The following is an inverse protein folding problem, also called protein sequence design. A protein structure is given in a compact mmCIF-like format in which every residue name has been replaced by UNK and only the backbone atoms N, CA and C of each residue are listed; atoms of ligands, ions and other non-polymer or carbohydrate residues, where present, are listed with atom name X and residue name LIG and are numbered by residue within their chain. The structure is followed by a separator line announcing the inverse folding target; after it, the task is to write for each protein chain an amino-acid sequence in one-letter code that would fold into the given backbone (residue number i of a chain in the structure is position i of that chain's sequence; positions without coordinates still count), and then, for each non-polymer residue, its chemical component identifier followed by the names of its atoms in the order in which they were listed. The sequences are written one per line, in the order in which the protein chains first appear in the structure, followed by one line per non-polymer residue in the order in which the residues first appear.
data_IF_792045825843
#
_entry.id   IF_792045825843
#
_cell.length_a   1.000
_cell.length_b   1.000
_cell.length_c   1.000
_cell.angle_alpha   90.00
_cell.angle_beta   90.00
_cell.angle_gamma   90.00
#
_symmetry.space_group_name_H-M   'P 1'
#
loop_
_entity.id
_entity.type
_entity.pdbx_description
1 polymer ?
#
# COMPACT_ATOMS: atom_id res chain seq x y z
N UNK A 1 -12.09 -14.80 34.00
CA UNK A 1 -11.08 -14.91 32.78
C UNK A 1 -12.14 -14.04 31.69
N UNK A 2 -12.45 -13.27 32.19
CA UNK A 2 -12.53 -11.96 31.09
C UNK A 2 -11.87 -12.13 29.91
N UNK A 3 -12.73 -12.67 28.46
CA UNK A 3 -12.22 -12.41 27.03
C UNK A 3 -12.23 -11.21 26.61
N UNK A 4 -10.78 -10.79 26.84
CA UNK A 4 -10.10 -9.20 26.73
C UNK A 4 -9.62 -9.63 25.03
N UNK A 5 -10.53 -9.44 24.09
CA UNK A 5 -10.61 -9.45 22.63
C UNK A 5 -9.72 -8.25 22.46
N UNK A 6 -9.71 -7.50 23.00
CA UNK A 6 -7.80 -6.11 22.66
C UNK A 6 -6.80 -6.43 23.34
N UNK A 7 -6.72 -7.15 24.22
CA UNK A 7 -5.52 -7.81 24.81
C UNK A 7 -5.02 -8.98 23.93
N UNK A 8 -6.03 -10.30 23.21
CA UNK A 8 -6.08 -10.70 22.16
C UNK A 8 -5.14 -10.18 21.10
N UNK A 9 -6.23 -8.96 20.71
CA UNK A 9 -5.14 -8.58 19.88
C UNK A 9 -4.35 -7.41 19.72
N UNK A 10 -3.66 -7.01 21.13
CA UNK A 10 -2.31 -6.78 21.45
C UNK A 10 -1.21 -7.73 20.73
N UNK A 11 -1.97 -8.92 21.76
CA UNK A 11 -0.57 -9.66 21.80
C UNK A 11 -0.36 -10.31 20.08
N UNK A 12 -1.60 -10.36 19.24
CA UNK A 12 -1.49 -10.20 18.22
C UNK A 12 -0.80 -9.74 17.29
N UNK A 13 -0.95 -7.73 17.68
CA UNK A 13 -0.01 -7.32 16.60
C UNK A 13 1.55 -7.12 17.61
N UNK A 14 1.82 -7.19 18.59
CA UNK A 14 3.28 -7.64 19.45
C UNK A 14 3.96 -8.44 18.77
N UNK A 15 3.17 -9.55 18.41
CA UNK A 15 3.98 -11.34 17.66
C UNK A 15 3.79 -10.26 16.40
N UNK A 16 3.16 -10.03 15.75
CA UNK A 16 3.34 -9.61 14.24
C UNK A 16 4.49 -8.35 13.80
N UNK A 17 4.77 -7.41 14.89
CA UNK A 17 5.31 -6.08 15.00
C UNK A 17 6.83 -7.09 15.08
N UNK A 18 7.02 -7.60 16.21
CA UNK A 18 8.12 -8.87 16.37
C UNK A 18 9.19 -9.63 15.04
N UNK A 19 7.68 -10.21 14.34
CA UNK A 19 8.49 -10.86 12.97
C UNK A 19 8.38 -10.28 11.55
N UNK A 20 7.82 -8.88 11.76
CA UNK A 20 7.50 -8.39 10.91
C UNK A 20 9.38 -7.28 11.18
N UNK A 21 9.42 -6.84 12.27
CA UNK A 21 10.60 -6.49 12.66
C UNK A 21 12.48 -7.34 12.38
N UNK A 22 11.89 -9.04 12.48
CA UNK A 22 12.92 -9.92 12.06
C UNK A 22 12.99 -10.05 10.92
N UNK A 23 12.34 -9.91 9.69
CA UNK A 23 12.21 -9.63 8.39
C UNK A 23 13.06 -8.33 7.63
N UNK A 24 12.34 -7.59 8.64
CA UNK A 24 13.24 -5.77 8.09
C UNK A 24 14.65 -5.83 8.60
N UNK A 25 15.22 -7.16 9.90
CA UNK A 25 16.31 -7.03 10.09
C UNK A 25 17.20 -7.34 9.16
N UNK A 26 16.57 -8.54 8.25
CA UNK A 26 17.27 -9.25 7.24
C UNK A 26 17.54 -9.33 6.18
N UNK A 27 16.56 -7.76 5.42
CA UNK A 27 16.54 -7.56 4.51
C UNK A 27 17.82 -8.15 3.12
N UNK A 28 19.02 -6.97 3.46
CA UNK A 28 20.33 -7.69 2.85
C UNK A 28 20.51 -9.04 2.83
N UNK A 29 20.50 -9.90 3.98
CA UNK A 29 20.47 -11.26 3.14
C UNK A 29 19.69 -11.41 2.72
N UNK A 30 20.28 -11.58 1.12
CA UNK A 30 20.02 -13.09 0.24
C UNK A 30 19.67 -14.42 0.23
N UNK A 31 19.23 -14.46 1.90
CA UNK A 31 18.81 -15.84 1.90
C UNK A 31 17.28 -15.47 1.74
N UNK A 32 16.88 -16.24 0.47
CA UNK A 32 15.50 -16.72 0.46
C UNK A 32 15.42 -17.94 0.81
N UNK A 33 15.49 -17.94 2.19
CA UNK A 33 15.32 -19.14 3.06
C UNK A 33 14.25 -19.01 3.97
N UNK A 34 13.61 -20.05 3.37
CA UNK A 34 12.35 -20.68 4.14
C UNK A 34 11.97 -20.09 5.19
N UNK A 35 12.87 -19.94 5.87
CA UNK A 35 12.95 -18.77 7.30
C UNK A 35 12.78 -17.22 7.11
N UNK A 36 13.03 -16.51 6.48
CA UNK A 36 12.99 -15.70 5.89
C UNK A 36 11.37 -15.17 5.67
N UNK A 37 11.05 -15.53 4.36
CA UNK A 37 9.81 -15.40 4.42
C UNK A 37 8.93 -16.15 5.09
N UNK A 38 9.00 -17.01 5.69
CA UNK A 38 8.48 -17.54 7.24
C UNK A 38 8.33 -16.00 8.03
N UNK A 39 8.75 -15.47 8.30
CA UNK A 39 8.84 -13.83 9.13
C UNK A 39 7.48 -13.26 8.36
N UNK A 40 7.60 -12.85 7.77
CA UNK A 40 6.97 -12.18 6.61
C UNK A 40 5.59 -12.64 6.57
N UNK A 41 4.84 -14.17 6.54
CA UNK A 41 3.94 -14.68 7.00
C UNK A 41 3.73 -14.77 7.74
N UNK A 42 4.40 -14.90 9.12
CA UNK A 42 3.91 -14.81 10.28
C UNK A 42 3.17 -13.20 10.73
N UNK A 43 4.10 -12.13 10.15
CA UNK A 43 4.03 -10.93 10.46
C UNK A 43 2.37 -10.59 9.89
N UNK A 44 2.09 -10.92 8.56
CA UNK A 44 1.06 -10.98 7.66
C UNK A 44 -0.23 -11.72 8.42
N UNK A 45 -0.25 -12.74 8.73
CA UNK A 45 -1.11 -13.34 10.15
C UNK A 45 -1.57 -12.93 11.26
N UNK A 46 -0.21 -12.27 12.30
CA UNK A 46 -0.53 -12.11 12.84
C UNK A 46 -1.51 -10.25 12.80
N UNK A 47 -0.80 -9.41 11.86
CA UNK A 47 -1.30 -8.61 12.11
C UNK A 47 -2.77 -8.58 11.13
N UNK A 48 -3.21 -9.55 10.65
CA UNK A 48 -4.48 -10.10 10.18
C UNK A 48 -5.47 -10.04 11.18
N UNK A 49 -4.76 -11.41 12.21
CA UNK A 49 -5.51 -11.33 13.21
C UNK A 49 -6.33 -9.85 14.52
N UNK A 50 -4.64 -9.37 14.56
CA UNK A 50 -5.01 -8.41 15.50
C UNK A 50 -5.95 -7.01 14.54
N UNK A 51 -5.91 -6.88 13.56
CA UNK A 51 -6.93 -6.05 12.78
C UNK A 51 -8.42 -6.25 13.18
N UNK A 52 -8.74 -7.96 12.98
CA UNK A 52 -9.90 -8.67 13.29
C UNK A 52 -10.57 -8.25 14.65
N UNK A 53 -9.17 -8.92 15.25
CA UNK A 53 -10.08 -8.23 16.93
C UNK A 53 -10.08 -6.74 17.07
N UNK A 54 -9.30 -6.24 16.64
CA UNK A 54 -9.67 -4.66 16.92
C UNK A 54 -10.98 -3.74 16.50
N UNK A 55 -11.27 -4.56 15.33
CA UNK A 55 -12.13 -4.29 14.74
C UNK A 55 -13.56 -4.85 15.65
N UNK A 56 -13.55 -5.95 15.56
CA UNK A 56 -14.56 -6.52 16.73
C UNK A 56 -14.75 -5.70 17.73
N UNK A 57 -13.16 -5.64 18.38
CA UNK A 57 -13.34 -4.35 19.69
C UNK A 57 -14.20 -3.35 19.45
N UNK A 58 -13.92 -2.55 18.60
CA UNK A 58 -14.72 -1.24 18.39
C UNK A 58 -15.96 -1.22 18.04
N UNK A 59 -16.52 -2.40 17.38
CA UNK A 59 -17.90 -2.94 17.03
C UNK A 59 -18.89 -3.07 18.60
N UNK A 60 -17.71 -4.08 19.25
CA UNK A 60 -18.44 -4.79 20.27
C UNK A 60 -18.71 -2.86 21.43
N UNK A 61 -17.81 -1.97 21.33
CA UNK A 61 -18.14 -0.62 21.86
C UNK A 61 -19.12 -0.07 21.08
N UNK A 62 -19.21 -0.18 19.82
CA UNK A 62 -20.64 0.23 19.29
C UNK A 62 -21.96 -0.67 20.02
N UNK A 63 -21.77 -1.64 19.73
CA UNK A 63 -23.09 -2.67 19.97
C UNK A 63 -22.92 -4.27 19.94
N UNK A 64 -22.73 -5.10 20.99
CA UNK A 64 -22.48 -6.53 20.92
C UNK A 64 -22.50 -7.48 19.70
N UNK A 65 -24.49 -6.84 19.48
CA UNK A 65 -24.69 -7.66 18.54
C UNK A 65 -24.40 -7.62 17.03
N UNK A 66 -23.64 -6.28 16.93
CA UNK A 66 -22.61 -6.31 16.00
C UNK A 66 -21.60 -7.81 15.15
N UNK A 67 -21.33 -8.45 16.09
CA UNK A 67 -20.11 -8.77 16.25
C UNK A 67 -20.99 -10.70 16.80
N UNK A 68 -21.61 -11.05 17.63
CA UNK A 68 -22.43 -12.03 18.06
C UNK A 68 -23.21 -12.47 17.38
N UNK A 69 -23.09 -13.62 16.56
CA UNK A 69 -24.87 -14.17 16.10
C UNK A 69 -25.06 -14.85 17.19
N UNK A 70 -25.92 -14.24 17.94
CA UNK A 70 -26.82 -14.80 18.82
C UNK A 70 -27.93 -15.52 18.48
N UNK A 71 -28.35 -16.56 18.01
CA UNK A 71 -30.08 -16.86 18.92
C UNK A 71 -30.85 -16.45 20.02
N UNK A 72 -31.00 -15.44 20.30
CA UNK A 72 -31.73 -14.86 21.53
C UNK A 72 -32.70 -15.56 21.74
N UNK A 73 -33.35 -15.62 21.02
CA UNK A 73 -34.73 -16.32 21.14
C UNK A 73 -35.39 -17.73 21.57
N UNK A 74 -34.20 -18.58 21.90
CA UNK A 74 -33.70 -20.03 21.97
C UNK A 74 -33.26 -20.03 23.39
N UNK A 75 -32.00 -19.06 23.17
CA UNK A 75 -31.25 -19.07 24.80
C UNK A 75 -31.58 -18.11 25.80
N UNK A 76 -32.47 -19.13 26.74
CA UNK A 76 -32.69 -18.63 27.98
C UNK A 76 -32.16 -18.26 28.60
N UNK A 77 -30.81 -18.40 28.79
CA UNK A 77 -29.66 -17.77 29.95
C UNK A 77 -29.19 -16.71 29.19
N UNK A 78 -29.53 -16.43 28.20
CA UNK A 78 -29.15 -14.86 27.75
C UNK A 78 -30.18 -13.89 27.95
N UNK A 79 -31.56 -14.44 27.56
CA UNK A 79 -32.40 -13.89 27.81
C UNK A 79 -32.55 -13.52 29.34
N UNK A 80 -32.06 -14.13 30.35
CA UNK A 80 -32.19 -14.04 31.68
C UNK A 80 -30.97 -12.94 32.18
N UNK A 81 -29.61 -12.77 31.24
CA UNK A 81 -28.56 -11.95 31.18
C UNK A 81 -29.44 -10.19 30.99
N UNK A 82 -30.21 -10.50 29.62
CA UNK A 82 -30.38 -9.22 28.88
C UNK A 82 -31.77 -8.57 29.97
N UNK A 83 -32.56 -9.23 30.91
CA UNK A 83 -33.55 -9.03 31.97
C UNK A 83 -32.69 -8.64 33.34
N UNK A 84 -31.80 -9.16 33.37
CA UNK A 84 -30.88 -9.03 34.57
C UNK A 84 -30.53 -7.51 34.42
N UNK A 85 -29.69 -7.11 33.40
CA UNK A 85 -29.34 -5.96 32.39
C UNK A 85 -30.31 -4.54 32.58
N UNK A 86 -31.25 -4.88 32.37
CA UNK A 86 -32.51 -3.89 32.11
C UNK A 86 -32.82 -3.66 33.62
N UNK A 87 -33.23 -4.86 34.81
CA UNK A 87 -33.50 -4.18 35.61
C UNK A 87 -32.29 -3.48 36.56
N UNK A 88 -31.01 -3.55 36.51
CA UNK A 88 -29.97 -2.95 36.92
C UNK A 88 -29.56 -1.53 35.87
N UNK A 89 -30.38 -1.36 35.11
CA UNK A 89 -29.94 -0.19 34.53
C UNK A 89 -28.90 -0.47 33.55
N UNK A 90 -28.27 -1.22 33.30
CA UNK A 90 -27.04 -1.35 32.41
C UNK A 90 -27.21 -1.01 31.06
N UNK A 91 -26.28 -0.03 30.55
CA UNK A 91 -26.31 0.44 29.49
C UNK A 91 -25.89 -0.47 28.09
N UNK A 92 -24.89 -1.67 28.40
CA UNK A 92 -24.50 -2.23 27.32
C UNK A 92 -24.87 -3.99 27.67
N UNK A 93 -25.35 -4.99 27.18
CA UNK A 93 -25.39 -5.50 27.01
C UNK A 93 -24.05 -6.89 27.16
N UNK A 94 -23.69 -7.33 27.91
CA UNK A 94 -22.29 -8.05 28.38
C UNK A 94 -22.37 -9.26 27.91
N UNK A 95 -23.21 -9.64 26.23
CA UNK A 95 -23.21 -10.96 25.74
C UNK A 95 -21.42 -11.67 25.26
N UNK A 96 -20.94 -10.69 25.32
CA UNK A 96 -19.19 -11.22 25.30
C UNK A 96 -18.66 -11.85 26.30
N UNK A 97 -19.07 -11.36 27.49
CA UNK A 97 -19.00 -12.62 28.67
C UNK A 97 -19.47 -13.83 28.90
N UNK A 98 -20.96 -13.80 28.30
CA UNK A 98 -21.87 -14.71 28.41
C UNK A 98 -21.52 -15.41 27.31
N UNK A 99 -20.83 -15.43 25.67
CA UNK A 99 -20.29 -16.58 24.92
C UNK A 99 -19.20 -17.26 25.06
N UNK A 100 -18.44 -16.75 26.37
CA UNK A 100 -17.23 -17.43 26.56
C UNK A 100 -17.68 -18.55 28.05
N UNK A 101 -18.89 -18.39 28.46
CA UNK A 101 -18.98 -19.08 30.10
C UNK A 101 -20.21 -19.58 29.92
N UNK A 102 -21.18 -19.52 28.28
CA UNK A 102 -22.34 -20.26 28.36
C UNK A 102 -21.30 -21.74 27.38
N UNK A 103 -22.67 -22.94 27.53
CA UNK A 103 -22.46 -24.06 26.50
C UNK A 103 -22.82 -24.07 25.26
N UNK A 104 -22.98 -22.19 24.90
CA UNK A 104 -23.75 -22.16 23.90
C UNK A 104 -22.42 -21.84 22.58
N UNK A 105 -22.79 -22.10 21.56
CA UNK A 105 -21.79 -22.44 20.24
C UNK A 105 -22.07 -21.39 19.23
N UNK A 106 -21.34 -19.72 20.56
CA UNK A 106 -21.61 -18.06 19.79
C UNK A 106 -20.29 -17.77 18.66
N UNK A 107 -21.01 -17.71 17.55
CA UNK A 107 -20.17 -17.78 16.44
C UNK A 107 -19.54 -16.17 16.47
N UNK A 108 -18.68 -15.75 16.27
CA UNK A 108 -18.28 -14.09 16.10
C UNK A 108 -18.45 -14.03 14.05
N UNK A 109 -18.68 -12.76 14.38
CA UNK A 109 -18.25 -12.54 12.43
C UNK A 109 -17.26 -12.74 12.33
N UNK A 110 -16.66 -12.96 10.56
CA UNK A 110 -15.88 -13.19 9.79
C UNK A 110 -15.20 -11.67 9.82
N UNK A 111 -13.69 -11.89 9.17
CA UNK A 111 -12.80 -10.74 9.13
C UNK A 111 -13.68 -9.42 7.92
N UNK A 112 -13.79 -10.63 6.80
CA UNK A 112 -14.54 -9.72 5.96
C UNK A 112 -15.93 -9.00 5.86
N UNK A 113 -16.43 -9.31 6.64
CA UNK A 113 -18.34 -8.88 7.68
C UNK A 113 -17.46 -7.82 8.40
N UNK A 114 -16.93 -8.33 9.70
CA UNK A 114 -15.85 -7.44 10.52
C UNK A 114 -15.43 -5.69 9.82
N UNK A 115 -15.11 -5.88 8.74
CA UNK A 115 -14.20 -4.74 8.06
C UNK A 115 -15.29 -3.86 7.37
N UNK A 116 -16.53 -4.61 6.34
CA UNK A 116 -17.52 -4.60 5.69
C UNK A 116 -18.12 -3.33 6.78
N UNK A 117 -18.41 -3.97 8.01
CA UNK A 117 -19.17 -3.14 9.20
C UNK A 117 -18.57 -2.01 9.54
N UNK A 118 -17.19 -1.84 9.54
CA UNK A 118 -16.73 -1.12 10.13
C UNK A 118 -16.89 0.42 9.03
N UNK A 119 -16.73 0.06 8.06
CA UNK A 119 -16.07 1.19 7.14
C UNK A 119 -17.71 1.47 6.58
N UNK A 120 -18.77 0.84 7.31
CA UNK A 120 -20.05 0.75 6.58
C UNK A 120 -20.87 2.13 7.85
N UNK A 121 -19.91 1.89 9.41
CA UNK A 121 -20.22 2.54 10.40
C UNK A 121 -19.86 4.12 10.60
N UNK A 122 -18.22 4.11 10.03
CA UNK A 122 -17.32 4.84 10.25
C UNK A 122 -16.73 5.14 8.87
N UNK A 123 -17.70 5.52 8.11
CA UNK A 123 -17.43 6.39 6.64
C UNK A 123 -16.93 7.20 6.47
N UNK A 124 -16.62 8.20 7.49
CA UNK A 124 -16.22 9.68 7.78
C UNK A 124 -14.80 9.66 8.12
N UNK A 125 -14.55 8.08 9.14
CA UNK A 125 -13.28 8.35 9.75
C UNK A 125 -12.24 7.27 9.09
N UNK A 126 -12.97 6.25 8.21
CA UNK A 126 -12.14 4.87 7.67
C UNK A 126 -12.63 5.84 5.84
N UNK A 127 -11.63 5.75 5.26
CA UNK A 127 -11.73 6.15 3.73
C UNK A 127 -12.12 4.87 3.26
N UNK A 128 -12.62 4.82 1.67
CA UNK A 128 -12.53 4.16 0.68
C UNK A 128 -10.87 3.37 0.80
N UNK A 129 -10.04 3.63 0.51
CA UNK A 129 -8.37 3.52 0.62
C UNK A 129 -8.18 2.47 2.11
N UNK A 130 -8.72 2.91 3.27
CA UNK A 130 -8.51 2.22 4.56
C UNK A 130 -8.78 1.09 4.11
N UNK A 131 -10.06 1.10 3.86
CA UNK A 131 -11.09 -0.75 3.76
C UNK A 131 -10.39 -1.14 2.43
N UNK A 132 -10.07 -0.54 1.51
CA UNK A 132 -9.38 -1.47 0.15
C UNK A 132 -7.85 -2.20 1.10
N UNK A 133 -7.23 -1.10 1.68
CA UNK A 133 -5.84 -1.92 2.49
C UNK A 133 -6.24 -3.19 3.07
N UNK A 134 -7.18 -2.76 4.39
CA UNK A 134 -7.74 -3.91 5.38
C UNK A 134 -8.26 -5.57 4.46
N UNK A 135 -8.76 -5.54 3.21
CA UNK A 135 -9.63 -6.13 2.06
C UNK A 135 -8.11 -6.98 1.83
N UNK A 136 -7.37 -6.13 1.14
CA UNK A 136 -5.91 -6.52 0.46
C UNK A 136 -4.83 -7.36 1.49
N UNK A 137 -5.14 -7.00 2.96
CA UNK A 137 -4.70 -7.60 3.84
C UNK A 137 -5.22 -9.36 4.07
N UNK A 138 -6.51 -9.69 3.48
CA UNK A 138 -7.27 -10.81 4.00
C UNK A 138 -6.86 -11.45 2.70
N UNK A 139 -6.52 -10.49 1.39
CA UNK A 139 -6.12 -11.54 0.21
C UNK A 139 -4.55 -11.94 0.73
N UNK A 140 -3.70 -11.26 1.09
CA UNK A 140 -2.47 -11.57 1.11
C UNK A 140 -2.24 -13.03 2.45
N UNK A 141 -2.94 -12.46 3.33
CA UNK A 141 -2.95 -13.28 4.37
C UNK A 141 -3.24 -14.89 3.75
N UNK A 142 -4.74 -15.13 2.67
CA UNK A 142 -5.36 -16.02 2.54
C UNK A 142 -4.09 -16.71 1.22
N UNK A 143 -3.34 -15.69 0.64
CA UNK A 143 -2.41 -16.86 -0.13
C UNK A 143 -1.40 -17.20 0.00
N UNK A 144 -0.87 -16.07 1.08
CA UNK A 144 0.83 -17.09 1.93
C UNK A 144 0.37 -18.03 2.55
N UNK A 145 -1.19 -17.83 3.35
CA UNK A 145 -1.43 -19.06 3.98
C UNK A 145 -1.78 -20.39 3.28
N UNK A 146 -2.45 -20.53 1.69
CA UNK A 146 -3.05 -21.50 0.99
C UNK A 146 -2.01 -21.61 -0.22
N UNK A 147 -1.80 -21.01 -0.75
CA UNK A 147 -0.68 -20.88 -2.01
C UNK A 147 0.92 -20.59 -1.59
N UNK A 148 1.06 -20.40 -1.14
CA UNK A 148 2.26 -19.58 -0.65
C UNK A 148 2.83 -18.74 -1.87
N UNK A 149 3.74 -17.66 -1.99
CA UNK A 149 4.11 -16.20 -2.29
C UNK A 149 4.91 -16.69 -3.66
N UNK A 150 4.59 -17.36 -4.57
CA UNK A 150 5.41 -17.78 -5.87
C UNK A 150 5.72 -16.31 -6.38
N UNK A 151 5.69 -14.86 -6.31
CA UNK A 151 6.66 -13.64 -7.06
C UNK A 151 7.33 -13.15 -5.63
N UNK A 152 9.03 -13.86 -5.97
CA UNK A 152 9.70 -13.08 -4.88
C UNK A 152 10.29 -11.74 -5.15
N UNK A 153 9.63 -11.18 -6.27
CA UNK A 153 9.27 -9.59 -6.45
C UNK A 153 8.05 -9.05 -6.13
N UNK A 154 7.26 -9.17 -5.61
CA UNK A 154 6.08 -8.49 -5.15
C UNK A 154 6.04 -8.55 -3.83
N UNK A 155 6.83 -8.41 -2.75
CA UNK A 155 6.31 -8.69 -1.80
C UNK A 155 6.88 -7.34 -0.97
N UNK A 156 7.35 -6.16 -1.35
CA UNK A 156 7.25 -4.88 -1.53
C UNK A 156 5.58 -4.16 -1.01
N UNK A 157 4.61 -5.06 -2.35
CA UNK A 157 3.23 -4.36 -1.72
C UNK A 157 2.68 -5.28 -0.23
N UNK A 158 2.86 -6.10 0.02
CA UNK A 158 2.90 -6.44 1.12
C UNK A 158 3.00 -5.91 2.33
N UNK A 159 4.55 -5.23 2.13
CA UNK A 159 4.93 -4.57 3.38
C UNK A 159 4.15 -2.96 3.19
N UNK A 160 3.91 -2.29 1.98
CA UNK A 160 3.02 -1.39 1.92
C UNK A 160 1.58 -1.72 2.83
N UNK A 161 0.76 -3.14 2.41
CA UNK A 161 -0.25 -2.89 3.04
C UNK A 161 0.06 -3.42 4.41
N UNK A 162 0.91 -3.84 5.24
CA UNK A 162 1.58 -4.00 6.43
C UNK A 162 1.71 -2.33 7.12
N UNK A 163 2.51 -1.37 6.41
CA UNK A 163 2.43 -0.24 7.15
C UNK A 163 1.61 0.23 7.31
N UNK A 164 0.22 0.52 5.46
CA UNK A 164 -1.13 1.12 6.51
C UNK A 164 -1.94 0.19 6.89
N UNK A 165 -2.15 -0.39 6.95
CA UNK A 165 -2.62 -1.41 8.58
C UNK A 165 -1.99 -1.16 9.59
N UNK A 166 -0.72 -0.54 10.14
CA UNK A 166 -0.12 -0.27 11.32
C UNK A 166 -0.55 1.37 11.09
N UNK A 167 -0.73 1.70 10.05
CA UNK A 167 -0.60 3.63 10.12
C UNK A 167 -2.07 3.76 10.80
N UNK A 168 -3.21 2.63 10.30
CA UNK A 168 -4.58 2.79 10.56
C UNK A 168 -4.83 1.97 12.08
N UNK A 169 -3.99 1.27 12.55
CA UNK A 169 -3.84 0.72 14.03
C UNK A 169 -3.53 2.23 14.74
N UNK A 170 -2.83 2.86 14.89
CA UNK A 170 -2.59 4.16 15.38
C UNK A 170 -3.60 5.04 15.11
N UNK A 171 -4.21 5.43 13.87
CA UNK A 171 -4.58 6.64 13.44
C UNK A 171 -6.38 6.23 13.95
N UNK A 172 -6.54 5.34 13.99
CA UNK A 172 -7.60 5.02 14.25
C UNK A 172 -8.27 3.84 15.26
N UNK A 173 -7.56 2.99 15.16
CA UNK A 173 -8.16 1.88 16.23
C UNK A 173 -7.98 2.22 17.70
N UNK A 174 -6.37 3.03 18.10
CA UNK A 174 -6.18 3.36 19.33
C UNK A 174 -6.96 4.56 19.69
N UNK A 175 -7.63 5.47 19.08
CA UNK A 175 -8.40 6.55 19.05
C UNK A 175 -9.85 6.11 19.38
N UNK A 176 -10.91 5.03 18.60
CA UNK A 176 -11.67 4.56 18.63
C UNK A 176 -12.09 3.44 19.75
N UNK A 177 -11.01 2.88 20.21
CA UNK A 177 -11.28 1.68 21.33
C UNK A 177 -11.77 2.45 22.97
N UNK A 178 -12.83 2.04 23.35
CA UNK A 178 -13.04 2.55 25.20
C UNK A 178 -11.97 2.22 25.74
N UNK A 179 -11.11 2.82 26.25
CA UNK A 179 -10.31 2.70 27.56
C UNK A 179 -8.98 1.85 26.90
N UNK A 180 -8.65 2.98 25.56
CA UNK A 180 -7.28 2.17 24.84
C UNK A 180 -6.14 2.36 25.11
N UNK A 181 -6.19 3.55 26.04
CA UNK A 181 -4.88 3.43 26.97
C UNK A 181 -4.44 2.80 28.31
N UNK A 182 -5.13 1.76 28.17
CA UNK A 182 -4.88 0.41 29.27
C UNK A 182 -4.31 -0.51 28.45
N UNK A 183 -4.45 -0.87 26.92
CA UNK A 183 -4.55 -1.76 26.29
C UNK A 183 -2.88 -1.37 25.19
N UNK A 184 -2.79 -0.38 24.52
CA UNK A 184 -2.43 0.65 23.78
C UNK A 184 -0.93 1.26 25.20
N UNK A 185 0.26 0.73 25.87
CA UNK A 185 0.82 1.05 26.68
C UNK A 185 1.55 2.13 25.66
N UNK A 186 2.81 3.29 25.75
CA UNK A 186 3.72 4.09 25.47
C UNK A 186 4.77 2.98 24.45
N UNK A 187 5.41 1.98 25.29
CA UNK A 187 6.15 0.66 24.51
C UNK A 187 5.76 0.29 23.10
N UNK A 188 4.46 0.05 23.27
CA UNK A 188 3.35 -0.68 22.23
C UNK A 188 3.49 0.77 20.57
N UNK A 189 3.34 1.81 21.26
CA UNK A 189 3.36 2.73 20.35
C UNK A 189 4.30 3.41 19.49
N UNK A 190 5.71 3.16 20.41
CA UNK A 190 6.97 3.31 20.14
C UNK A 190 7.52 2.42 19.27
N UNK A 191 6.64 1.05 19.61
CA UNK A 191 7.10 -0.02 18.57
C UNK A 191 6.89 -0.08 17.53
N UNK A 192 5.11 0.15 17.33
CA UNK A 192 4.48 0.66 15.82
C UNK A 192 5.17 1.53 15.21
N UNK A 193 6.01 2.71 15.72
CA UNK A 193 6.34 3.57 15.13
C UNK A 193 7.89 3.79 14.36
N UNK A 194 8.75 2.82 15.57
CA UNK A 194 9.87 2.00 15.33
C UNK A 194 9.84 1.77 13.82
N UNK A 195 9.24 0.27 13.68
CA UNK A 195 8.62 -0.44 12.71
C UNK A 195 8.37 -0.17 11.48
N UNK A 196 7.37 1.52 11.47
CA UNK A 196 7.28 2.19 10.51
C UNK A 196 8.00 2.88 9.63
N UNK A 197 8.61 3.77 10.67
CA UNK A 197 9.98 4.18 10.30
C UNK A 197 10.59 3.05 9.28
N UNK A 198 11.10 2.51 10.20
CA UNK A 198 12.33 1.34 9.64
C UNK A 198 11.70 0.75 7.91
N UNK A 199 10.86 0.13 8.29
CA UNK A 199 9.82 -0.06 6.75
C UNK A 199 9.89 1.32 5.74
N UNK A 200 9.51 2.35 6.44
CA UNK A 200 9.23 3.54 5.39
C UNK A 200 10.89 3.56 4.43
N UNK A 201 11.59 3.47 5.44
CA UNK A 201 13.11 3.28 4.94
C UNK A 201 13.41 2.60 3.93
N UNK A 202 13.03 1.04 4.15
CA UNK A 202 13.71 -0.24 3.05
C UNK A 202 12.78 -0.12 1.76
N UNK A 203 11.76 -0.02 2.19
CA UNK A 203 10.62 -0.18 0.78
C UNK A 203 10.61 0.34 -0.53
N UNK A 204 11.52 1.67 -0.60
CA UNK A 204 11.73 2.57 -2.05
C UNK A 204 12.79 1.32 -2.39
N UNK A 205 14.10 1.08 -2.03
CA UNK A 205 15.03 0.35 -2.40
C UNK A 205 14.45 -1.08 -2.65
N UNK A 206 13.80 -1.73 -1.70
CA UNK A 206 12.62 -3.40 -2.09
C UNK A 206 12.36 -2.67 -3.27
N UNK A 207 11.53 -1.84 -3.86
CA UNK A 207 10.99 -2.16 -4.99
C UNK A 207 11.27 -1.35 -6.22
N UNK A 208 12.66 -0.99 -5.88
CA UNK A 208 13.87 -0.64 -7.05
C UNK A 208 14.13 -2.04 -7.62
N UNK A 209 14.40 -2.69 -6.65
CA UNK A 209 15.42 -4.41 -6.89
C UNK A 209 14.19 -4.93 -7.47
N UNK A 210 13.29 -4.46 -7.11
CA UNK A 210 11.63 -5.86 -7.56
C UNK A 210 11.51 -5.17 -9.05
N UNK A 211 11.87 -4.61 -9.80
CA UNK A 211 11.72 -4.02 -11.04
C UNK A 211 13.43 -3.73 -11.93
N UNK A 212 13.88 -3.87 -10.84
CA UNK A 212 15.27 -3.77 -11.09
C UNK A 212 15.66 -4.06 -13.20
N UNK A 213 15.57 -5.13 -13.70
CA UNK A 213 14.98 -5.28 -15.45
C UNK A 213 14.48 -4.53 -16.07
N UNK A 214 13.16 -4.47 -15.70
CA UNK A 214 11.95 -3.66 -16.49
C UNK A 214 12.75 -2.23 -16.37
N UNK A 215 13.28 -1.41 -15.29
CA UNK A 215 13.58 -0.10 -14.98
C UNK A 215 15.44 -0.16 -16.15
N UNK A 216 15.99 -0.70 -16.09
CA UNK A 216 16.98 -0.75 -16.97
C UNK A 216 16.85 -1.07 -18.49
N UNK A 217 15.39 -1.59 -19.03
CA UNK A 217 14.66 -1.74 -20.02
C UNK A 217 14.66 -0.09 -20.30
N UNK A 218 13.85 0.22 -19.51
CA UNK A 218 13.22 1.71 -19.76
C UNK A 218 14.36 2.72 -19.60
N UNK A 219 15.30 2.87 -18.83
CA UNK A 219 17.00 3.96 -18.95
C UNK A 219 16.96 3.47 -20.70
N UNK A 220 17.79 2.15 -20.87
CA UNK A 220 18.50 2.48 -22.50
C UNK A 220 17.30 2.31 -23.58
N UNK A 221 15.91 3.13 -22.83
CA UNK A 221 15.04 3.65 -24.16
C UNK A 221 15.12 4.56 -24.14
N UNK A 222 15.13 5.40 -22.33
CA UNK A 222 15.12 6.97 -22.66
C UNK A 222 16.48 7.65 -22.96
N UNK A 223 17.74 6.73 -22.97
CA UNK A 223 18.99 7.09 -23.37
C UNK A 223 18.53 7.02 -25.23
N UNK A 224 17.90 6.17 -25.77
CA UNK A 224 17.27 6.36 -27.15
C UNK A 224 16.42 7.70 -27.43
N UNK A 225 15.87 7.68 -26.78
CA UNK A 225 14.81 8.68 -26.94
C UNK A 225 15.29 10.29 -26.92
N UNK A 226 16.25 10.15 -25.87
CA UNK A 226 16.83 11.60 -26.05
C UNK A 226 18.14 12.01 -26.73
N UNK A 227 18.59 10.85 -27.45
CA UNK A 227 19.25 11.04 -28.66
C UNK A 227 19.08 11.78 -30.19
N UNK A 228 18.73 12.63 -29.97
CA UNK A 228 18.44 13.45 -31.20
C UNK A 228 18.91 15.00 -31.06
N UNK A 229 19.25 15.28 -32.20
CA UNK A 229 19.76 16.63 -32.82
C UNK A 229 18.83 18.28 -32.29
N UNK A 230 17.92 17.78 -31.83
CA UNK A 230 17.22 18.91 -31.38
C UNK A 230 16.90 19.43 -29.77
N UNK A 231 17.74 18.46 -29.42
CA UNK A 231 17.92 18.15 -27.51
C UNK A 231 19.37 18.30 -27.49
N UNK A 232 19.85 19.63 -27.11
CA UNK A 232 21.57 19.07 -26.12
C UNK A 232 21.23 18.65 -24.99
N UNK A 233 21.91 17.58 -24.34
CA UNK A 233 21.68 17.10 -23.43
C UNK A 233 23.24 18.14 -22.24
N UNK A 234 22.95 18.79 -21.21
CA UNK A 234 23.61 19.52 -21.08
C UNK A 234 24.32 19.17 -19.30
N UNK A 235 23.32 18.43 -19.52
CA UNK A 235 23.55 17.57 -17.79
C UNK A 235 23.01 16.63 -17.23
N UNK A 236 23.53 15.51 -16.95
CA UNK A 236 22.85 13.62 -16.21
C UNK A 236 23.74 14.21 -14.91
N UNK A 237 22.28 13.52 -13.93
CA UNK A 237 22.37 12.96 -12.53
C UNK A 237 21.80 11.58 -12.85
N UNK A 238 22.00 10.69 -12.19
CA UNK A 238 22.05 9.43 -12.17
C UNK A 238 22.28 8.97 -10.41
N UNK A 239 21.68 7.90 -10.46
CA UNK A 239 21.68 7.29 -9.36
C UNK A 239 22.97 6.14 -9.22
N UNK A 240 23.93 6.27 -8.49
CA UNK A 240 24.99 5.27 -8.20
C UNK A 240 24.86 3.78 -7.99
N UNK A 241 23.90 3.13 -8.33
CA UNK A 241 23.72 2.17 -7.55
C UNK A 241 22.89 1.74 -8.83
N UNK A 242 22.03 1.69 -9.28
CA UNK A 242 21.54 1.57 -10.33
C UNK A 242 21.58 1.73 -11.96
N UNK A 243 22.12 2.89 -11.92
CA UNK A 243 22.46 4.06 -12.94
C UNK A 243 21.14 4.77 -13.78
N UNK A 244 20.37 4.67 -12.66
CA UNK A 244 18.60 5.34 -13.15
C UNK A 244 18.69 6.75 -13.44
N UNK A 245 17.89 7.54 -14.44
CA UNK A 245 18.24 8.92 -14.04
C UNK A 245 17.37 9.68 -13.07
N UNK A 246 18.30 10.19 -12.42
CA UNK A 246 17.37 10.91 -10.82
C UNK A 246 17.17 12.66 -11.89
N UNK A 247 18.45 12.86 -12.90
CA UNK A 247 17.32 14.49 -13.45
C UNK A 247 18.03 14.94 -14.47
N UNK A 248 17.97 15.51 -15.72
CA UNK A 248 18.02 15.88 -16.87
C UNK A 248 17.70 17.17 -17.21
N UNK A 249 19.42 17.89 -17.35
CA UNK A 249 19.06 19.10 -17.95
C UNK A 249 19.54 19.36 -18.99
N UNK A 250 18.62 19.82 -19.92
CA UNK A 250 18.73 19.97 -21.33
C UNK A 250 18.32 21.21 -21.72
N UNK A 251 18.93 21.54 -23.12
CA UNK A 251 18.75 22.88 -23.63
C UNK A 251 17.98 22.83 -25.26
N UNK A 252 16.34 23.39 -25.52
CA UNK A 252 15.52 22.75 -26.82
C UNK A 252 15.35 23.73 -27.41
N UNK A 253 16.01 23.86 -28.50
CA UNK A 253 15.67 24.94 -29.85
C UNK A 253 14.03 24.91 -30.38
N UNK A 254 13.77 25.88 -29.85
CA UNK A 254 12.13 26.07 -30.96
C UNK A 254 12.16 27.01 -31.61
N UNK A 255 12.17 27.27 -32.68
CA UNK A 255 12.51 27.92 -33.92
C UNK A 255 13.61 28.78 -33.42
N UNK A 256 13.57 29.92 -33.07
CA UNK A 256 14.59 30.85 -32.78
C UNK A 256 14.93 30.91 -31.38
N UNK A 257 14.05 30.65 -30.43
CA UNK A 257 14.52 30.61 -29.19
C UNK A 257 15.01 29.20 -28.13
N UNK A 258 15.92 29.39 -27.95
CA UNK A 258 16.71 27.80 -26.82
C UNK A 258 16.18 28.17 -25.51
N UNK A 259 15.25 27.24 -25.09
CA UNK A 259 15.01 26.66 -23.88
C UNK A 259 15.45 26.39 -23.08
N UNK A 260 15.71 26.55 -21.85
CA UNK A 260 16.30 25.44 -21.21
C UNK A 260 15.36 24.80 -19.69
N UNK A 261 15.58 23.43 -19.96
CA UNK A 261 14.76 23.14 -18.90
C UNK A 261 15.81 21.80 -18.14
N UNK A 262 14.76 21.15 -16.95
CA UNK A 262 15.05 20.51 -16.32
C UNK A 262 14.01 19.47 -15.78
N UNK A 263 14.76 18.38 -15.74
CA UNK A 263 13.75 17.15 -15.49
C UNK A 263 13.59 16.55 -14.54
N UNK A 264 13.38 16.09 -13.93
CA UNK A 264 13.49 15.30 -12.72
C UNK A 264 13.16 13.57 -12.63
N UNK A 265 13.31 12.65 -12.42
CA UNK A 265 12.74 11.26 -12.33
C UNK A 265 12.42 10.88 -11.19
N UNK A 266 11.26 10.75 -10.49
CA UNK A 266 10.63 10.12 -9.08
C UNK A 266 10.18 8.66 -9.43
N UNK A 267 10.92 8.17 -9.01
CA UNK A 267 10.82 6.45 -8.81
C UNK A 267 9.81 6.63 -7.53
N UNK A 268 8.72 6.26 -8.09
CA UNK A 268 7.40 5.89 -6.82
C UNK A 268 6.67 4.56 -6.72
N UNK A 269 6.97 3.85 -5.65
CA UNK A 269 6.85 2.80 -5.43
C UNK A 269 4.66 3.11 -5.06
N UNK A 270 4.19 4.19 -4.71
CA UNK A 270 3.25 4.02 -3.78
C UNK A 270 2.58 4.57 -5.76
N UNK A 271 3.00 4.85 -6.68
CA UNK A 271 2.23 4.97 -8.18
C UNK A 271 2.37 3.86 -8.87
N UNK A 272 3.37 3.09 -8.49
CA UNK A 272 3.48 1.89 -9.74
C UNK A 272 4.35 2.61 -10.55
N UNK A 273 5.23 3.65 -10.63
CA UNK A 273 5.63 5.00 -11.76
C UNK A 273 6.86 5.36 -11.56
N UNK A 274 7.42 6.12 -12.73
CA UNK A 274 8.52 7.18 -12.84
C UNK A 274 7.95 7.94 -13.05
N UNK A 275 7.68 9.23 -12.69
CA UNK A 275 7.55 10.68 -12.52
C UNK A 275 8.01 11.19 -12.89
N UNK A 276 7.76 11.61 -14.03
CA UNK A 276 8.86 13.10 -14.89
C UNK A 276 8.17 13.84 -13.88
N UNK A 277 9.05 15.33 -13.40
CA UNK A 277 8.57 16.74 -13.21
C UNK A 277 9.60 17.62 -13.35
N UNK A 278 8.67 18.68 -13.59
CA UNK A 278 9.58 19.79 -13.77
C UNK A 278 10.55 20.64 -12.77
N UNK A 279 10.90 21.66 -12.80
CA UNK A 279 12.04 22.86 -12.01
C UNK A 279 10.84 23.58 -11.18
N UNK A 280 9.35 23.22 -11.34
CA UNK A 280 8.61 23.70 -10.91
C UNK A 280 7.81 22.66 -10.08
N UNK A 281 8.14 21.80 -10.08
CA UNK A 281 7.65 20.21 -9.16
C UNK A 281 6.16 20.08 -10.43
N UNK A 282 6.05 20.39 -11.48
CA UNK A 282 4.73 20.39 -11.83
C UNK A 282 4.99 19.01 -12.55
N UNK A 283 4.27 18.05 -12.69
CA UNK A 283 3.95 16.61 -13.32
C UNK A 283 3.82 16.65 -15.23
N UNK A 284 5.12 16.61 -15.17
CA UNK A 284 5.00 16.59 -17.03
C UNK A 284 4.74 15.39 -17.82
N UNK A 285 5.14 13.80 -16.95
CA UNK A 285 4.35 12.64 -17.51
C UNK A 285 4.79 11.85 -16.25
N UNK A 286 4.16 10.44 -16.85
CA UNK A 286 4.79 9.28 -16.02
C UNK A 286 4.72 8.37 -16.64
N UNK A 287 5.61 7.29 -16.00
CA UNK A 287 5.32 5.75 -17.00
C UNK A 287 5.54 5.18 -15.72
N UNK A 288 3.72 4.27 -16.29
CA UNK A 288 3.40 3.61 -15.32
C UNK A 288 4.17 1.59 -15.79
N UNK A 289 4.61 1.62 -14.45
CA UNK A 289 5.25 0.07 -14.80
C UNK A 289 4.01 -1.11 -14.61
N UNK A 290 2.66 -0.54 -14.96
CA UNK A 290 1.82 -2.12 -15.33
C UNK A 290 1.89 -2.27 -16.66
N UNK A 291 1.76 -3.74 -17.11
CA UNK A 291 1.90 -4.26 -18.42
C UNK A 291 1.16 -3.69 -19.33
N UNK A 292 0.09 -3.22 -19.66
CA UNK A 292 -0.48 -2.64 -20.53
C UNK A 292 0.30 -1.06 -21.44
N UNK A 293 0.68 -0.45 -20.51
CA UNK A 293 2.11 0.11 -20.71
C UNK A 293 3.27 -0.24 -20.80
N UNK A 294 4.01 -1.19 -21.07
CA UNK A 294 4.70 -1.93 -21.22
C UNK A 294 4.57 -3.30 -22.22
N UNK A 295 5.44 -3.06 -23.86
CA UNK A 295 4.61 -3.92 -24.34
C UNK A 295 6.43 -4.78 -24.82
N UNK A 296 6.34 -6.57 -24.21
CA UNK A 296 7.06 -7.15 -24.51
C UNK A 296 6.72 -7.88 -26.30
N UNK A 297 8.38 -7.95 -26.40
CA UNK A 297 8.69 -9.27 -27.28
C UNK A 297 8.65 -10.47 -26.58
N UNK A 298 8.03 -11.81 -26.80
CA UNK A 298 8.00 -13.13 -26.71
C UNK A 298 8.47 -13.90 -27.05
N UNK A 299 8.97 -14.92 -26.45
CA UNK A 299 10.17 -16.08 -26.89
C UNK A 299 9.07 -17.17 -27.75
N UNK A 300 9.74 -18.28 -28.37
CA UNK A 300 8.87 -19.15 -28.85
C UNK A 300 7.94 -20.18 -27.82
N UNK A 301 8.50 -19.88 -26.46
CA UNK A 301 7.36 -20.02 -25.22
C UNK A 301 6.49 -19.59 -24.60
N UNK A 302 6.26 -18.17 -25.26
CA UNK A 302 5.10 -16.85 -24.81
C UNK A 302 5.90 -16.73 -23.45
N UNK A 303 7.13 -16.52 -23.20
CA UNK A 303 7.79 -15.91 -22.58
C UNK A 303 8.01 -14.48 -22.39
N UNK A 304 7.84 -13.61 -21.71
CA UNK A 304 8.50 -11.95 -22.17
C UNK A 304 10.31 -11.95 -21.59
N UNK A 305 10.48 -11.16 -23.36
CA UNK A 305 12.16 -11.51 -23.53
C UNK A 305 12.83 -10.10 -23.83
N UNK A 306 12.30 -9.62 -24.05
CA UNK A 306 12.73 -8.03 -24.46
C UNK A 306 11.05 -6.97 -24.43
N UNK A 307 11.87 -6.21 -23.84
CA UNK A 307 10.78 -4.65 -23.47
C UNK A 307 10.74 -3.91 -25.12
N UNK A 308 9.90 -4.31 -26.22
CA UNK A 308 9.81 -3.60 -26.94
C UNK A 308 9.41 -1.82 -27.10
N UNK A 309 8.27 -1.89 -26.32
CA UNK A 309 7.67 -0.39 -26.15
C UNK A 309 7.37 0.41 -24.84
N UNK A 310 7.96 0.96 -24.49
CA UNK A 310 7.22 1.68 -23.48
C UNK A 310 6.67 3.08 -23.95
N UNK A 311 5.43 3.35 -22.69
CA UNK A 311 4.37 4.49 -22.97
C UNK A 311 5.03 5.46 -21.59
N UNK A 312 4.74 6.86 -22.19
CA UNK A 312 4.81 8.04 -20.88
C UNK A 312 3.25 8.81 -21.63
N UNK A 313 2.36 9.06 -20.07
CA UNK A 313 1.70 9.55 -19.96
C UNK A 313 1.59 10.76 -19.81
N UNK A 314 1.12 11.49 -20.13
CA UNK A 314 0.33 13.09 -20.00
C UNK A 314 -0.46 13.49 -18.99
N UNK A 315 -0.49 14.57 -18.49
CA UNK A 315 -1.57 14.42 -17.71
C UNK A 315 -2.21 15.71 -18.07
N UNK A 316 -3.71 15.17 -18.14
CA UNK A 316 -4.61 16.08 -18.83
C UNK A 316 -4.67 17.63 -18.28
N UNK A 317 -4.33 17.35 -16.79
CA UNK A 317 -4.72 18.86 -15.83
C UNK A 317 -3.05 19.11 -15.40
N UNK A 318 -3.04 20.19 -15.02
CA UNK A 318 -1.95 20.63 -14.64
C UNK A 318 -1.90 20.13 -12.94
N UNK A 319 -1.03 19.02 -12.54
CA UNK A 319 -0.62 18.43 -11.24
C UNK A 319 0.67 19.11 -11.03
N UNK A 320 0.91 19.18 -9.41
CA UNK A 320 1.83 19.32 -8.81
C UNK A 320 2.13 18.26 -8.12
N UNK A 321 3.38 17.46 -7.95
CA UNK A 321 3.74 16.36 -7.59
C UNK A 321 4.06 16.57 -5.48
N UNK A 322 3.74 15.73 -5.20
CA UNK A 322 3.42 15.43 -3.66
C UNK A 322 4.22 13.83 -3.66
N UNK A 323 5.21 14.03 -2.36
CA UNK A 323 5.72 12.21 -2.56
C UNK A 323 5.00 11.73 -1.76
N UNK A 324 3.88 12.16 -1.06
CA UNK A 324 3.52 11.06 0.06
C UNK A 324 1.70 11.12 -0.70
N UNK A 325 1.64 11.74 -2.21
CA UNK A 325 0.23 11.31 -2.83
C UNK A 325 0.11 10.06 -3.52
N UNK A 326 -0.83 9.58 -3.73
CA UNK A 326 -0.82 9.15 -5.18
C UNK A 326 -1.84 9.61 -6.10
N UNK A 327 -1.41 9.42 -7.31
CA UNK A 327 -1.73 9.97 -8.55
C UNK A 327 -3.14 8.87 -9.06
N UNK A 328 -3.85 9.65 -9.60
CA UNK A 328 -4.40 8.86 -10.00
C UNK A 328 -4.08 8.38 -12.02
N UNK A 329 -3.02 6.95 -12.24
CA UNK A 329 -2.47 7.16 -13.00
C UNK A 329 -4.05 6.47 -13.85
N UNK A 330 -4.69 5.99 -13.42
CA UNK A 330 -6.22 5.23 -14.09
C UNK A 330 -6.57 6.12 -15.09
N UNK A 331 -6.06 7.10 -15.53
CA UNK A 331 -6.92 8.48 -16.38
C UNK A 331 -5.99 8.41 -17.90
N UNK A 332 -5.41 7.08 -18.13
CA UNK A 332 -5.01 6.52 -19.02
C UNK A 332 -5.65 6.55 -20.43
N UNK A 333 -6.22 7.77 -20.82
CA UNK A 333 -6.55 8.19 -22.47
C UNK A 333 -5.31 7.71 -22.95
N UNK A 334 -5.95 6.58 -24.31
CA UNK A 334 -5.29 6.34 -25.38
C UNK A 334 -4.54 7.94 -26.07
N UNK A 335 -5.20 8.62 -26.29
CA UNK A 335 -5.14 9.86 -26.80
C UNK A 335 -4.20 10.79 -26.23
N UNK A 336 -3.45 10.75 -24.90
CA UNK A 336 -2.23 10.87 -23.91
C UNK A 336 -1.40 10.02 -24.05
N UNK A 337 -1.44 8.71 -24.65
CA UNK A 337 -0.07 7.78 -24.40
C UNK A 337 0.71 8.47 -25.68
N UNK A 338 1.69 8.23 -25.04
CA UNK A 338 3.74 8.65 -25.82
C UNK A 338 4.06 7.11 -25.78
N UNK A 339 4.23 6.82 -27.06
CA UNK A 339 5.67 6.07 -26.96
C UNK A 339 6.62 6.39 -26.88
N UNK A 340 7.78 5.90 -26.17
CA UNK A 340 9.39 6.39 -25.97
C UNK A 340 9.83 5.58 -27.39
N UNK A 341 10.24 6.44 -28.55
CA UNK A 341 10.59 6.01 -29.71
C UNK A 341 11.95 6.80 -29.88
N UNK A 342 12.63 6.53 -30.52
CA UNK A 342 14.03 6.97 -30.30
C UNK A 342 13.35 8.45 -31.55
N UNK A 343 14.52 9.62 -31.00
CA UNK A 343 13.93 10.70 -31.93
C UNK A 343 12.95 11.71 -31.19
N UNK A 344 11.93 11.05 -30.47
CA UNK A 344 10.65 11.46 -30.28
C UNK A 344 10.47 12.38 -29.10
N UNK A 345 11.54 12.46 -28.08
CA UNK A 345 11.51 13.47 -27.33
C UNK A 345 10.53 14.87 -27.53
N UNK A 346 11.19 15.59 -28.48
CA UNK A 346 10.16 16.49 -29.35
C UNK A 346 8.59 16.80 -28.82
N UNK A 347 7.72 15.34 -28.68
CA UNK A 347 6.60 15.37 -29.22
C UNK A 347 6.18 15.97 -27.32
N UNK A 348 7.04 15.39 -26.56
CA UNK A 348 6.38 15.32 -25.08
C UNK A 348 6.81 16.85 -25.08
N UNK A 349 8.36 17.16 -24.93
CA UNK A 349 8.28 19.03 -24.93
C UNK A 349 7.55 19.62 -25.28
N UNK A 350 7.31 19.19 -26.39
CA UNK A 350 5.98 20.38 -27.18
C UNK A 350 4.33 20.26 -26.37
N UNK A 351 4.19 18.83 -26.19
CA UNK A 351 3.04 18.90 -25.51
C UNK A 351 2.89 19.56 -23.95
N UNK A 352 4.40 19.39 -23.48
CA UNK A 352 4.35 20.37 -22.02
C UNK A 352 4.35 21.51 -21.97
N UNK A 353 4.94 22.22 -23.19
CA UNK A 353 4.87 23.83 -23.51
C UNK A 353 3.75 24.28 -23.64
N UNK A 354 2.64 23.44 -24.70
CA UNK A 354 1.53 24.05 -24.46
C UNK A 354 0.50 24.02 -23.26
N UNK A 355 1.18 23.27 -22.85
CA UNK A 355 0.21 23.14 -21.30
C UNK A 355 0.71 23.79 -20.29
N UNK A 356 2.16 24.70 -20.73
CA UNK A 356 2.34 25.47 -19.63
C UNK A 356 1.95 26.80 -20.16
N UNK A 357 1.30 27.26 -21.07
CA UNK A 357 0.89 28.32 -21.41
C UNK A 357 -0.53 28.93 -21.41
N UNK A 358 -1.42 27.84 -21.55
CA UNK A 358 -2.91 27.68 -20.44
C UNK A 358 -3.32 27.59 -19.00
#
# INVERSE_FOLDING_TARGET
MEIHVIDNAINSLEVGLEFYNKFLDNLDNLDISVSHFGNLKFAVISFHNAVELLTKGVLLDVNEFLVFKADIENDDSLCEMLQKQFLKKKRKANIAYHAVFSQNHYKTIEYGKSIILLHKIFKNEISKRDYEVLDLLAEYRNSLTHLGYASTYEWYKILVVLNKSLELIKGFYINSIIRSEEYFTDEIIQNIEKTLKKSKESIPDIWMASHEYILEDINNKLDLYFENNLVNINDIVQNREYDFYEKIKFSFKNKDNTINLVWDFIYSYLNESIIIVDDSKRIIGYISLEDWNLTFLYDENGIPNYLDKVGIFIPKEKLYFDENRIYDISNKSKNNLLYIKSGECIILINKYLKNRVK
#
